data_IF_674054314550
#
_entry.id   IF_674054314550
#
_cell.length_a   1.000
_cell.length_b   1.000
_cell.length_c   1.000
_cell.angle_alpha   90.00
_cell.angle_beta   90.00
_cell.angle_gamma   90.00
#
_symmetry.space_group_name_H-M   'P 1'
#
loop_
_entity.id
_entity.type
_entity.pdbx_description
1 polymer ?
#
# COMPACT_ATOMS: atom_id res chain seq x y z
N UNK A 1 31.47 42.54 10.75
CA UNK A 1 30.55 41.55 10.77
C UNK A 1 30.48 40.89 9.62
N UNK A 2 30.45 40.55 8.89
CA UNK A 2 30.57 40.06 7.78
C UNK A 2 29.14 38.83 7.98
N UNK A 3 28.06 38.10 6.96
CA UNK A 3 27.52 37.77 7.30
C UNK A 3 27.52 36.43 6.34
N UNK A 4 28.23 35.36 6.66
CA UNK A 4 28.51 34.11 6.07
C UNK A 4 27.16 33.56 5.04
N UNK A 5 27.68 34.06 3.45
CA UNK A 5 26.87 33.24 2.39
C UNK A 5 26.82 32.18 2.36
N UNK A 6 25.43 31.27 2.60
CA UNK A 6 25.43 30.07 2.73
C UNK A 6 25.34 29.69 1.49
N UNK A 7 26.46 29.11 1.08
CA UNK A 7 26.64 28.21 0.22
C UNK A 7 25.70 26.84 -0.06
N UNK A 8 24.26 28.00 -0.67
CA UNK A 8 23.84 26.56 -1.19
C UNK A 8 23.64 26.48 -2.47
N UNK A 9 25.45 25.15 -2.57
CA UNK A 9 25.56 24.64 -3.53
C UNK A 9 24.32 23.51 -4.02
N UNK A 10 23.14 24.12 -4.07
CA UNK A 10 21.77 23.12 -4.64
C UNK A 10 22.10 22.51 -5.51
N UNK A 11 22.53 21.07 -5.74
CA UNK A 11 22.31 19.95 -6.86
C UNK A 11 21.05 20.05 -7.31
N UNK A 12 20.73 20.64 -8.51
CA UNK A 12 19.15 20.16 -9.00
C UNK A 12 19.01 18.75 -9.34
N UNK A 13 17.79 17.82 -8.49
CA UNK A 13 17.53 16.42 -8.55
C UNK A 13 16.25 16.44 -9.48
N UNK A 14 16.63 15.76 -10.61
CA UNK A 14 15.83 15.07 -11.68
C UNK A 14 15.02 14.23 -11.42
N UNK A 15 13.45 14.20 -11.63
CA UNK A 15 12.50 12.72 -11.23
C UNK A 15 12.56 12.46 -12.73
N UNK A 16 13.58 11.14 -12.84
CA UNK A 16 13.54 10.77 -13.90
C UNK A 16 12.42 9.50 -14.35
N UNK A 17 11.54 8.85 -13.42
CA UNK A 17 10.89 8.05 -13.46
C UNK A 17 9.93 7.98 -12.45
N UNK A 18 8.25 7.35 -12.70
CA UNK A 18 7.08 7.15 -11.92
C UNK A 18 6.81 5.93 -12.28
N UNK A 19 6.39 5.49 -10.86
CA UNK A 19 5.37 4.38 -10.98
C UNK A 19 4.26 4.59 -9.32
N UNK A 20 3.33 4.21 -9.45
CA UNK A 20 2.12 4.49 -8.84
C UNK A 20 0.92 3.71 -8.42
N UNK A 21 0.29 3.79 -7.35
CA UNK A 21 -1.27 2.96 -7.47
C UNK A 21 -2.03 4.12 -6.43
N UNK A 22 -3.47 4.17 -7.14
CA UNK A 22 -4.19 5.18 -6.46
C UNK A 22 -5.49 4.47 -6.16
N UNK A 23 -6.41 4.52 -5.76
CA UNK A 23 -7.99 4.46 -5.96
C UNK A 23 -8.76 5.29 -7.23
N UNK A 24 -9.35 4.62 -7.76
CA UNK A 24 -10.08 4.93 -8.67
C UNK A 24 -9.71 4.30 -10.40
N UNK A 25 -8.94 3.06 -9.79
CA UNK A 25 -8.35 2.33 -11.40
C UNK A 25 -7.22 3.65 -11.82
N UNK A 26 -6.41 4.20 -10.82
CA UNK A 26 -5.14 4.78 -10.96
C UNK A 26 -4.12 4.01 -10.92
N UNK A 27 -3.56 2.99 -11.74
CA UNK A 27 -2.64 2.12 -11.80
C UNK A 27 -1.04 2.91 -12.07
N UNK A 28 -1.43 3.85 -12.89
CA UNK A 28 0.00 4.60 -13.44
C UNK A 28 -0.20 5.96 -13.55
N UNK A 29 0.52 6.52 -13.92
CA UNK A 29 0.63 7.97 -14.08
C UNK A 29 -0.06 8.97 -14.76
N UNK A 30 -0.78 7.99 -15.87
CA UNK A 30 -1.95 8.39 -17.04
C UNK A 30 -3.04 8.72 -16.47
N UNK A 31 -3.14 7.31 -15.77
CA UNK A 31 -4.32 6.99 -15.17
C UNK A 31 -4.73 7.66 -13.80
N UNK A 32 -3.61 8.03 -13.11
CA UNK A 32 -3.99 9.23 -12.08
C UNK A 32 -4.18 10.60 -12.80
N UNK A 33 -3.11 11.23 -13.54
CA UNK A 33 -3.91 12.37 -14.50
C UNK A 33 -5.39 12.35 -14.96
N UNK A 34 -5.98 11.36 -15.37
CA UNK A 34 -7.22 11.32 -15.69
C UNK A 34 -8.17 11.46 -14.40
N UNK A 35 -7.81 10.73 -13.36
CA UNK A 35 -8.88 11.13 -12.23
C UNK A 35 -8.74 12.60 -11.68
N UNK A 36 -7.33 13.32 -12.24
CA UNK A 36 -6.80 13.97 -10.98
C UNK A 36 -7.58 15.55 -12.11
N UNK A 37 -7.55 15.71 -13.49
CA UNK A 37 -7.76 16.57 -14.67
C UNK A 37 -9.51 16.57 -14.78
N UNK A 38 -10.25 15.50 -14.22
CA UNK A 38 -11.61 15.21 -14.36
C UNK A 38 -12.15 15.72 -13.14
N UNK A 39 -11.10 15.85 -11.98
CA UNK A 39 -11.66 16.40 -10.91
C UNK A 39 -12.82 15.04 -10.22
N UNK A 40 -12.22 13.41 -10.30
CA UNK A 40 -13.09 12.53 -10.42
C UNK A 40 -12.92 12.17 -8.37
N UNK A 41 -14.52 12.02 -7.96
CA UNK A 41 -14.11 11.67 -6.53
C UNK A 41 -13.81 9.86 -6.79
N UNK A 42 -12.51 9.33 -5.99
CA UNK A 42 -12.37 8.16 -6.13
C UNK A 42 -13.06 7.30 -4.62
N UNK A 43 -14.32 7.44 -4.05
CA UNK A 43 -14.63 7.51 -2.92
C UNK A 43 -15.51 6.39 -3.15
N UNK A 44 -15.42 4.84 -2.75
CA UNK A 44 -16.08 4.03 -2.62
C UNK A 44 -16.72 3.14 -1.20
N UNK A 45 -17.60 2.85 -1.56
CA UNK A 45 -17.85 1.93 -0.04
C UNK A 45 -16.86 0.61 0.12
N UNK A 46 -16.47 0.33 1.64
CA UNK A 46 -15.58 -0.77 1.98
C UNK A 46 -15.82 -1.88 0.90
N UNK A 47 -15.11 -2.54 0.14
CA UNK A 47 -14.88 -3.66 0.17
C UNK A 47 -15.67 -4.92 0.32
N UNK A 48 -16.59 -6.10 -0.02
CA UNK A 48 -16.53 -6.95 0.81
C UNK A 48 -15.61 -7.51 1.21
N UNK A 49 -14.75 -8.25 0.56
CA UNK A 49 -13.58 -8.92 0.75
C UNK A 49 -12.75 -8.19 1.55
N UNK A 50 -13.22 -6.54 2.31
CA UNK A 50 -11.72 -6.03 3.15
C UNK A 50 -12.15 -6.59 4.35
N UNK A 51 -13.47 -6.41 5.11
CA UNK A 51 -13.91 -6.48 6.39
C UNK A 51 -15.21 -6.03 6.44
N UNK A 52 -15.88 -6.80 7.19
CA UNK A 52 -17.73 -6.62 7.45
C UNK A 52 -17.90 -5.60 8.00
N UNK A 53 -18.46 -4.01 7.42
CA UNK A 53 -17.98 -3.11 8.14
C UNK A 53 -19.41 -2.90 8.88
N UNK A 54 -20.82 -3.92 8.63
CA UNK A 54 -21.89 -3.88 8.96
C UNK A 54 -21.96 -4.03 10.90
N UNK A 55 -21.17 -4.79 10.65
CA UNK A 55 -20.38 -5.43 12.13
C UNK A 55 -19.88 -4.51 13.03
N UNK A 56 -19.42 -3.38 12.36
CA UNK A 56 -18.46 -2.11 13.01
C UNK A 56 -18.97 -0.64 12.49
N UNK A 57 -20.56 -0.99 12.55
CA UNK A 57 -20.95 0.56 12.11
C UNK A 57 -21.58 0.73 13.43
N UNK A 58 -21.98 2.22 13.79
CA UNK A 58 -22.42 2.44 15.07
C UNK A 58 -22.33 3.93 14.17
N UNK A 59 -24.11 4.62 14.69
CA UNK A 59 -24.34 5.69 14.16
C UNK A 59 -23.53 7.21 15.34
N UNK A 60 -23.25 7.25 16.55
CA UNK A 60 -22.32 7.34 17.56
C UNK A 60 -21.27 6.50 17.67
N UNK A 61 -19.75 7.81 17.41
CA UNK A 61 -18.82 7.22 17.60
C UNK A 61 -18.14 6.49 19.23
N UNK A 62 -18.74 5.69 19.31
CA UNK A 62 -18.45 4.31 20.73
C UNK A 62 -17.05 4.00 20.37
N UNK A 63 -16.33 3.22 21.47
CA UNK A 63 -15.20 2.31 21.06
C UNK A 63 -15.87 1.70 20.27
N UNK A 64 -14.66 0.84 19.51
CA UNK A 64 -14.65 -0.34 18.78
C UNK A 64 -15.80 0.25 17.60
N UNK A 65 -16.00 0.90 16.83
CA UNK A 65 -17.21 1.15 15.91
C UNK A 65 -16.90 2.48 15.50
N UNK A 66 -17.46 2.43 13.84
CA UNK A 66 -17.00 3.11 12.59
C UNK A 66 -18.08 3.66 12.31
N UNK A 67 -17.92 5.50 12.02
CA UNK A 67 -19.56 6.28 11.71
C UNK A 67 -19.31 6.33 10.08
N UNK A 68 -18.01 5.66 9.48
CA UNK A 68 -17.36 6.15 8.16
C UNK A 68 -18.24 4.34 7.46
N UNK A 69 -18.91 4.92 6.12
CA UNK A 69 -19.14 4.08 5.44
C UNK A 69 -18.55 3.28 4.43
N UNK A 70 -17.02 4.13 4.20
CA UNK A 70 -16.23 4.05 2.60
C UNK A 70 -15.46 4.52 3.09
N UNK A 71 -14.29 4.23 2.38
CA UNK A 71 -13.49 5.05 2.14
C UNK A 71 -12.40 5.34 0.87
N UNK A 72 -11.43 5.33 0.58
CA UNK A 72 -10.91 5.15 -1.25
C UNK A 72 -9.58 3.95 -0.92
N UNK A 73 -9.83 2.75 -1.93
CA UNK A 73 -9.37 1.51 -2.03
C UNK A 73 -8.79 1.62 -2.95
N UNK A 74 -7.52 0.72 -3.12
CA UNK A 74 -6.98 0.59 -4.41
C UNK A 74 -8.05 -0.44 -4.90
N UNK A 75 -8.34 -0.62 -6.31
CA UNK A 75 -9.04 -1.75 -7.14
C UNK A 75 -8.17 -2.79 -7.66
N UNK A 76 -7.17 -2.52 -7.21
CA UNK A 76 -6.66 -4.24 -7.99
C UNK A 76 -6.59 -4.94 -6.40
N UNK A 77 -6.77 -6.24 -6.59
CA UNK A 77 -6.28 -6.99 -5.31
C UNK A 77 -5.04 -7.54 -5.00
N UNK A 78 -4.79 -6.30 -3.78
CA UNK A 78 -3.74 -5.92 -2.47
C UNK A 78 -2.78 -7.63 -2.05
N UNK A 79 -3.87 -8.65 -2.61
CA UNK A 79 -3.79 -10.30 -2.39
C UNK A 79 -2.57 -10.36 -3.43
N UNK A 80 -2.80 -10.12 -4.33
CA UNK A 80 -1.82 -10.06 -5.52
C UNK A 80 -0.46 -9.76 -5.95
N UNK A 81 0.39 -11.03 -6.59
CA UNK A 81 2.20 -10.43 -6.25
C UNK A 81 2.65 -11.54 -7.09
N UNK A 82 3.35 -10.99 -7.99
CA UNK A 82 4.22 -11.53 -8.78
C UNK A 82 5.33 -12.03 -7.91
N UNK A 83 5.02 -13.25 -7.44
CA UNK A 83 6.41 -13.33 -6.46
C UNK A 83 7.71 -14.34 -7.92
N UNK A 84 6.99 -15.02 -8.55
CA UNK A 84 8.34 -15.59 -9.27
C UNK A 84 9.27 -14.71 -10.02
N UNK A 85 9.10 -13.41 -10.27
CA UNK A 85 9.19 -12.30 -10.91
C UNK A 85 10.03 -11.63 -10.13
N UNK A 86 10.19 -11.22 -8.46
CA UNK A 86 11.02 -11.01 -7.69
C UNK A 86 11.78 -12.42 -7.12
N UNK A 87 12.02 -13.39 -7.74
CA UNK A 87 12.79 -14.78 -6.91
C UNK A 87 11.87 -14.70 -5.82
N UNK A 88 10.89 -14.71 -5.25
CA UNK A 88 10.45 -14.56 -4.00
C UNK A 88 9.61 -16.31 -3.77
N UNK A 89 10.02 -16.95 -2.32
CA UNK A 89 8.91 -18.13 -2.98
C UNK A 89 7.96 -17.88 -2.23
N UNK A 90 6.90 -19.19 -2.83
CA UNK A 90 5.75 -18.48 -2.62
C UNK A 90 5.09 -18.59 -1.19
N UNK A 91 5.65 -19.19 -0.40
CA UNK A 91 5.75 -19.71 1.05
C UNK A 91 5.72 -18.16 1.86
N UNK A 92 6.97 -17.48 0.95
CA UNK A 92 7.60 -16.28 1.99
C UNK A 92 6.15 -15.07 1.39
N UNK A 93 6.26 -15.27 -0.17
CA UNK A 93 5.02 -14.22 -0.53
C UNK A 93 3.57 -14.24 0.18
N UNK A 94 3.36 -15.25 0.81
CA UNK A 94 1.75 -15.23 1.33
C UNK A 94 2.21 -14.69 2.43
N UNK A 95 2.96 -14.82 3.54
CA UNK A 95 3.19 -14.10 5.17
C UNK A 95 3.90 -12.86 5.02
N UNK A 96 4.47 -12.01 3.17
CA UNK A 96 5.30 -10.86 3.09
C UNK A 96 3.37 -9.42 2.87
N UNK A 97 4.09 -8.43 4.13
CA UNK A 97 3.49 -7.32 4.02
C UNK A 97 2.51 -7.26 2.76
N UNK A 98 1.05 -6.94 2.42
CA UNK A 98 0.77 -6.22 0.92
C UNK A 98 1.02 -4.96 0.34
N UNK A 99 1.41 -3.81 1.39
CA UNK A 99 2.21 -2.80 1.53
C UNK A 99 4.01 -3.01 0.38
N UNK A 100 4.28 -4.10 1.41
CA UNK A 100 6.07 -4.39 0.70
C UNK A 100 5.93 -5.30 -0.48
N UNK A 101 5.04 -5.58 -1.16
CA UNK A 101 4.70 -6.33 -2.01
C UNK A 101 4.04 -5.44 -3.34
N UNK A 102 3.54 -4.68 -3.27
CA UNK A 102 3.14 -3.26 -4.05
C UNK A 102 4.26 -2.54 -3.82
N UNK A 103 4.85 -2.04 -3.07
CA UNK A 103 6.07 -1.48 -3.52
C UNK A 103 7.28 -1.74 -4.67
N UNK A 104 7.67 -3.25 -4.26
CA UNK A 104 8.30 -3.83 -5.33
C UNK A 104 8.05 -3.58 -6.44
N UNK A 105 6.17 -3.88 -6.59
CA UNK A 105 5.98 -3.68 -7.70
C UNK A 105 5.73 -2.12 -8.45
N UNK A 106 5.53 -1.25 -7.76
CA UNK A 106 5.68 0.21 -8.03
C UNK A 106 7.14 0.66 -7.95
N UNK A 107 8.53 0.07 -7.48
CA UNK A 107 9.72 0.21 -7.57
C UNK A 107 10.32 -0.24 -8.76
N UNK A 108 9.59 -1.24 -9.60
CA UNK A 108 10.22 -1.95 -10.33
C UNK A 108 9.42 -0.87 -12.11
N UNK A 109 8.02 -0.38 -11.52
CA UNK A 109 7.88 0.69 -12.80
C UNK A 109 8.07 1.56 -12.57
N UNK A 110 8.46 2.31 -11.55
CA UNK A 110 9.22 3.44 -11.75
C UNK A 110 10.47 3.72 -11.99
N UNK A 111 11.32 2.30 -12.02
CA UNK A 111 12.55 2.21 -13.32
C UNK A 111 12.46 1.86 -14.48
N UNK A 112 11.28 1.13 -14.98
CA UNK A 112 11.09 1.30 -16.36
C UNK A 112 10.58 2.12 -17.06
N UNK A 113 9.55 3.33 -16.53
CA UNK A 113 9.45 4.21 -16.71
C UNK A 113 10.56 5.29 -16.89
N UNK A 114 11.33 5.09 -16.03
CA UNK A 114 13.04 5.61 -16.40
C UNK A 114 13.89 5.63 -17.18
N UNK A 115 13.45 4.14 -18.14
CA UNK A 115 14.29 3.31 -19.03
C UNK A 115 15.42 2.57 -18.54
N UNK A 116 15.58 2.53 -17.11
CA UNK A 116 16.53 1.88 -16.37
C UNK A 116 16.05 0.63 -16.38
N UNK A 117 17.19 -0.34 -16.03
CA UNK A 117 17.07 -1.90 -16.04
C UNK A 117 16.97 -1.89 -14.62
N UNK A 118 16.41 -2.96 -14.15
CA UNK A 118 16.58 -3.54 -12.45
C UNK A 118 17.91 -4.05 -12.30
N UNK A 119 18.27 -4.57 -13.04
CA UNK A 119 19.98 -5.08 -13.01
C UNK A 119 21.13 -4.34 -12.85
N UNK A 120 20.97 -3.08 -13.65
CA UNK A 120 21.57 -1.98 -13.49
C UNK A 120 22.22 -1.41 -12.22
N UNK A 121 21.03 -1.43 -11.42
CA UNK A 121 20.91 -1.33 -9.55
C UNK A 121 21.76 -1.93 -8.85
N UNK A 122 22.00 -3.54 -9.39
CA UNK A 122 22.68 -3.81 -8.66
C UNK A 122 24.67 -3.82 -8.41
N UNK A 123 24.62 -3.52 -6.97
CA UNK A 123 25.94 -2.92 -6.82
C UNK A 123 26.18 -1.66 -7.49
N UNK A 124 25.54 -0.65 -7.49
CA UNK A 124 25.79 0.73 -7.85
C UNK A 124 25.24 1.54 -6.95
N UNK A 125 26.13 3.01 -6.85
CA UNK A 125 25.53 3.71 -5.98
C UNK A 125 23.91 4.21 -5.79
N UNK A 126 23.37 3.31 -5.36
CA UNK A 126 21.65 3.54 -5.99
C UNK A 126 21.31 3.42 -4.26
N UNK A 127 20.39 4.45 -3.82
CA UNK A 127 19.60 4.30 -2.35
C UNK A 127 18.36 4.24 -2.49
N UNK A 128 17.54 3.33 -1.43
CA UNK A 128 16.20 3.53 -1.59
C UNK A 128 15.61 4.35 -0.34
N UNK A 129 14.72 5.13 -0.47
CA UNK A 129 14.19 5.52 1.15
C UNK A 129 12.83 5.42 0.66
N UNK A 130 12.34 4.89 2.02
CA UNK A 130 11.01 4.50 1.90
C UNK A 130 10.11 5.00 3.29
N UNK A 131 8.94 5.84 2.96
CA UNK A 131 7.88 5.93 4.01
C UNK A 131 7.01 5.14 4.38
N UNK A 132 6.88 4.28 5.21
CA UNK A 132 6.05 4.11 5.29
C UNK A 132 5.24 3.78 7.24
N UNK A 133 3.80 3.54 7.06
CA UNK A 133 3.32 3.71 8.47
C UNK A 133 2.44 2.37 8.73
N UNK A 134 2.36 2.31 10.19
CA UNK A 134 1.80 0.92 10.68
C UNK A 134 2.09 -0.52 10.52
N UNK A 135 1.78 -1.24 11.34
CA UNK A 135 2.62 -2.44 11.77
C UNK A 135 0.91 -3.47 11.49
N UNK A 136 0.00 -3.01 10.78
CA UNK A 136 -1.08 -3.99 11.23
C UNK A 136 -1.36 -5.14 10.77
N UNK A 137 -0.10 -5.50 9.54
CA UNK A 137 -0.12 -7.03 9.20
C UNK A 137 0.64 -7.51 10.17
N UNK A 138 1.74 -7.40 10.83
CA UNK A 138 2.27 -8.25 11.39
C UNK A 138 1.37 -8.29 12.71
N UNK A 139 1.02 -7.36 13.27
CA UNK A 139 -0.35 -7.79 14.19
C UNK A 139 -1.31 -8.50 13.90
N UNK A 140 -1.74 -8.41 13.05
CA UNK A 140 -2.71 -9.62 12.39
C UNK A 140 -2.68 -10.83 12.42
N UNK A 141 -1.01 -11.07 11.68
CA UNK A 141 -0.39 -12.36 11.66
C UNK A 141 0.17 -12.73 13.20
N UNK A 142 0.33 -12.01 14.15
CA UNK A 142 0.90 -12.51 15.51
C UNK A 142 -0.94 -13.20 16.32
N UNK A 143 -1.70 -12.20 15.83
CA UNK A 143 -2.91 -12.79 16.68
C UNK A 143 -3.23 -14.11 16.70
N UNK A 144 -3.63 -15.04 17.92
CA UNK A 144 -3.83 -15.98 17.74
C UNK A 144 -5.23 -16.43 17.36
N UNK A 145 -5.03 -17.84 16.50
CA UNK A 145 -6.74 -17.75 15.61
C UNK A 145 -8.12 -18.35 16.52
N UNK A 146 -7.55 -18.18 17.44
CA UNK A 146 -8.72 -18.68 18.49
C UNK A 146 -8.96 -17.28 19.41
N UNK A 147 -8.59 -16.52 19.42
CA UNK A 147 -8.75 -15.49 20.33
C UNK A 147 -9.56 -14.45 18.91
N UNK A 148 -9.55 -14.52 17.77
CA UNK A 148 -10.31 -14.23 16.63
C UNK A 148 -11.58 -14.16 17.03
N UNK A 149 -12.11 -15.18 17.50
CA UNK A 149 -13.62 -16.00 18.10
C UNK A 149 -13.61 -15.83 19.28
N UNK A 150 -13.05 -15.40 20.22
CA UNK A 150 -13.33 -15.20 21.30
C UNK A 150 -13.27 -13.58 22.13
N UNK A 151 -13.09 -12.89 21.12
CA UNK A 151 -12.92 -11.40 21.08
C UNK A 151 -13.71 -10.68 19.76
N UNK A 152 -14.81 -10.32 19.70
CA UNK A 152 -15.48 -9.55 19.07
C UNK A 152 -14.55 -8.32 19.02
N UNK A 153 -13.24 -8.02 18.34
CA UNK A 153 -12.41 -6.95 17.91
C UNK A 153 -12.58 -5.68 18.63
N UNK A 154 -11.65 -5.88 19.92
CA UNK A 154 -12.03 -3.89 20.85
C UNK A 154 -10.54 -4.08 21.62
N UNK A 155 -9.42 -4.40 21.10
CA UNK A 155 -7.74 -4.14 21.66
C UNK A 155 -6.61 -3.74 20.76
N UNK A 156 -6.77 -4.20 19.44
CA UNK A 156 -6.32 -3.68 18.31
C UNK A 156 -6.63 -4.10 17.08
N UNK A 157 -6.90 -2.94 16.61
CA UNK A 157 -6.68 -2.66 15.00
C UNK A 157 -7.06 -3.13 14.10
N UNK A 158 -8.34 -3.13 12.96
CA UNK A 158 -8.02 -3.44 11.64
C UNK A 158 -8.27 -5.07 11.58
N UNK A 159 -9.01 -5.90 11.79
CA UNK A 159 -9.78 -7.09 11.31
C UNK A 159 -10.08 -6.89 9.95
N UNK A 160 -9.32 -6.86 9.32
CA UNK A 160 -9.58 -7.51 7.49
C UNK A 160 -9.36 -8.72 7.46
N UNK A 161 -10.53 -9.49 6.34
CA UNK A 161 -10.75 -10.81 6.23
C UNK A 161 -9.47 -11.05 4.85
N UNK A 162 -8.64 -11.74 5.92
CA UNK A 162 -7.61 -12.54 4.68
C UNK A 162 -8.07 -13.44 3.83
N UNK A 163 -7.98 -12.62 2.89
CA UNK A 163 -8.15 -13.61 1.27
C UNK A 163 -8.19 -14.84 1.49
N UNK A 164 -8.46 -16.01 2.17
CA UNK A 164 -8.85 -17.28 2.12
C UNK A 164 -9.73 -17.77 0.73
N UNK A 165 -9.39 -17.21 -0.49
CA UNK A 165 -10.27 -17.54 -1.04
C UNK A 165 -9.74 -17.50 -2.36
N UNK A 166 -8.94 -18.52 -2.76
CA UNK A 166 -8.65 -18.81 -4.20
C UNK A 166 -7.90 -20.18 -4.53
N UNK A 167 -8.45 -21.34 -4.54
CA UNK A 167 -8.14 -23.01 -4.44
C UNK A 167 -9.14 -23.21 -4.87
N UNK A 168 -9.88 -22.81 -6.17
CA UNK A 168 -9.97 -23.87 -7.04
C UNK A 168 -9.24 -23.83 -8.49
#
# INVERSE_FOLDING_TARGET
>A
MAFDTVNTNMMPIAVVGIGCRFPGNSSNPEALWEVLSNARSCYSKVPPDRYNVDSFRHPSNKLNTSVAQGAHFLSENIAAFNASFFNIAPVNAKSMDPHQRILLEVVYEALESAGHRMNDTAGSNTSCYVGTFTCDWSDMLMQDPESVLKNPVGKSDLGFKAANTILD
#
